data_IF_112575717534
#
_entry.id   IF_112575717534
#
_cell.length_a   1.000
_cell.length_b   1.000
_cell.length_c   1.000
_cell.angle_alpha   90.00
_cell.angle_beta   90.00
_cell.angle_gamma   90.00
#
_symmetry.space_group_name_H-M   'P 1'
#
loop_
_entity.id
_entity.type
_entity.pdbx_description
1 polymer ?
#
# COMPACT_ATOMS: atom_id res chain seq x y z
N UNK A 1 -0.50 6.42 -21.02
CA UNK A 1 -1.19 5.51 -21.92
C UNK A 1 -1.07 6.29 -23.36
N UNK A 2 -1.53 6.89 -23.67
CA UNK A 2 -2.01 7.01 -25.03
C UNK A 2 -0.49 7.31 -25.87
N UNK A 3 -0.04 8.91 -25.23
CA UNK A 3 1.67 8.77 -25.21
C UNK A 3 2.72 7.65 -25.50
N UNK A 4 2.30 6.85 -24.65
CA UNK A 4 3.41 5.46 -24.55
C UNK A 4 3.18 4.68 -25.49
N UNK A 5 1.63 4.58 -26.06
CA UNK A 5 1.19 3.61 -27.02
C UNK A 5 1.67 4.21 -28.35
N UNK A 6 1.58 5.28 -28.26
CA UNK A 6 2.48 5.78 -29.21
C UNK A 6 4.04 5.92 -29.36
N UNK A 7 4.82 5.33 -28.43
CA UNK A 7 6.30 5.18 -28.04
C UNK A 7 6.72 6.35 -27.79
N UNK A 8 6.19 7.68 -27.40
CA UNK A 8 6.42 8.73 -26.40
C UNK A 8 6.78 8.47 -25.01
N UNK A 9 7.36 9.89 -24.67
CA UNK A 9 6.91 9.69 -23.16
C UNK A 9 5.79 10.19 -22.39
N UNK A 10 5.22 9.77 -21.43
CA UNK A 10 4.07 9.92 -20.72
C UNK A 10 3.89 11.76 -19.95
N UNK A 11 4.86 11.94 -20.06
CA UNK A 11 5.67 13.50 -19.53
C UNK A 11 5.33 14.34 -20.75
N UNK A 12 4.99 14.06 -22.06
CA UNK A 12 4.31 15.36 -23.18
C UNK A 12 3.37 15.81 -23.32
N UNK A 13 2.81 15.39 -22.15
CA UNK A 13 1.55 15.81 -22.03
C UNK A 13 1.76 16.66 -20.49
N UNK A 14 1.74 17.60 -20.36
CA UNK A 14 1.80 18.73 -19.55
C UNK A 14 1.04 18.77 -18.24
N UNK A 15 0.15 17.86 -18.66
CA UNK A 15 -0.66 17.41 -16.98
C UNK A 15 -0.47 16.26 -16.62
N UNK A 16 0.11 15.63 -17.12
CA UNK A 16 0.74 13.80 -16.55
C UNK A 16 1.50 14.28 -15.17
N UNK A 17 1.23 14.29 -14.27
CA UNK A 17 1.83 14.42 -12.59
C UNK A 17 1.85 13.16 -11.69
N UNK A 18 1.73 12.01 -12.66
CA UNK A 18 1.91 10.36 -12.29
C UNK A 18 3.25 10.13 -12.43
N UNK A 19 3.88 8.45 -11.88
CA UNK A 19 4.90 7.74 -12.08
C UNK A 19 4.75 7.49 -13.51
N UNK A 20 5.34 6.92 -14.32
CA UNK A 20 5.57 6.36 -15.70
C UNK A 20 4.93 4.83 -15.67
N UNK A 21 5.41 4.73 -14.59
CA UNK A 21 4.90 2.75 -14.50
C UNK A 21 3.13 3.11 -14.41
N UNK A 22 2.35 3.76 -13.97
CA UNK A 22 0.53 4.05 -13.47
C UNK A 22 0.33 4.39 -15.39
N UNK A 23 1.13 5.39 -15.98
CA UNK A 23 0.97 5.17 -17.29
C UNK A 23 0.78 3.89 -17.86
N UNK A 24 2.05 3.12 -17.59
CA UNK A 24 1.97 1.86 -18.51
C UNK A 24 1.04 0.67 -17.94
N UNK A 25 0.57 1.03 -16.46
CA UNK A 25 -0.42 -0.10 -16.57
C UNK A 25 -2.01 0.37 -16.77
N UNK A 26 -1.66 1.23 -16.81
CA UNK A 26 -3.59 2.47 -18.09
C UNK A 26 -3.25 2.26 -19.28
N UNK A 27 -1.96 1.35 -19.97
CA UNK A 27 -1.90 1.10 -21.47
C UNK A 27 -2.79 0.75 -22.31
N UNK A 28 -3.52 -0.59 -21.67
CA UNK A 28 -4.68 -1.28 -22.06
C UNK A 28 -5.89 -0.19 -22.48
N UNK A 29 -6.07 1.25 -21.54
CA UNK A 29 -6.89 2.11 -22.18
C UNK A 29 -6.96 2.52 -23.60
N UNK A 30 -5.17 2.91 -24.03
CA UNK A 30 -5.29 3.36 -25.55
C UNK A 30 -4.98 2.30 -26.12
N UNK A 31 -4.98 0.78 -26.00
CA UNK A 31 -5.55 -0.58 -26.89
C UNK A 31 -6.80 -0.63 -26.90
N UNK A 32 -7.64 0.45 -26.66
CA UNK A 32 -9.25 -0.23 -26.85
C UNK A 32 -10.25 -0.86 -25.65
N UNK A 33 -9.72 -0.77 -24.58
CA UNK A 33 -10.39 -0.77 -23.39
C UNK A 33 -10.69 0.37 -22.54
N UNK A 34 -11.33 1.30 -22.77
CA UNK A 34 -11.49 2.72 -22.30
C UNK A 34 -11.53 3.20 -20.87
N UNK A 35 -12.34 1.36 -20.73
CA UNK A 35 -12.95 1.85 -19.28
C UNK A 35 -11.88 1.08 -17.99
N UNK A 36 -10.73 0.19 -18.44
CA UNK A 36 -10.06 -0.46 -18.02
C UNK A 36 -9.34 0.41 -16.82
N UNK A 37 -8.64 1.26 -16.91
CA UNK A 37 -7.90 2.09 -15.29
C UNK A 37 -8.99 2.11 -14.65
N UNK A 38 -10.69 2.69 -14.81
CA UNK A 38 -11.56 2.72 -14.24
C UNK A 38 -11.62 1.53 -13.50
N UNK A 39 -12.11 0.73 -14.05
CA UNK A 39 -12.31 -1.21 -13.18
C UNK A 39 -10.99 -0.76 -12.43
N UNK A 40 -9.95 -0.67 -12.75
CA UNK A 40 -8.85 -1.03 -12.27
C UNK A 40 -8.86 -0.30 -10.49
N UNK A 41 -9.17 0.64 -11.12
CA UNK A 41 -9.02 1.88 -9.31
C UNK A 41 -10.53 1.27 -8.67
N UNK A 42 -11.72 1.32 -9.29
CA UNK A 42 -12.77 0.21 -8.46
C UNK A 42 -11.98 -0.82 -7.79
N UNK A 43 -11.45 -2.03 -8.63
CA UNK A 43 -11.31 -3.29 -7.81
C UNK A 43 -10.09 -2.74 -6.96
N UNK A 44 -9.31 -1.75 -6.95
CA UNK A 44 -8.31 -1.63 -5.93
C UNK A 44 -9.31 -1.08 -4.58
N UNK A 45 -9.46 -0.52 -4.84
CA UNK A 45 -10.78 0.16 -3.40
C UNK A 45 -11.40 -0.86 -2.96
N UNK A 46 -12.35 -1.91 -3.40
CA UNK A 46 -12.66 -2.61 -2.72
C UNK A 46 -11.78 -3.74 -2.46
N UNK A 47 -10.32 -4.00 -3.01
CA UNK A 47 -9.50 -5.02 -2.17
C UNK A 47 -8.94 -3.77 -0.93
N UNK A 48 -9.01 -2.59 -1.01
CA UNK A 48 -8.98 -1.94 0.18
C UNK A 48 -9.63 -2.03 1.65
N UNK A 49 -11.07 -2.12 1.55
CA UNK A 49 -12.46 -2.94 2.11
C UNK A 49 -12.02 -4.20 2.54
N UNK A 50 -11.55 -5.15 1.53
CA UNK A 50 -11.34 -6.19 1.62
C UNK A 50 -10.28 -6.50 2.77
N UNK A 51 -8.78 -5.73 2.44
CA UNK A 51 -7.29 -5.75 2.97
C UNK A 51 -7.98 -5.31 4.68
N UNK A 52 -8.93 -4.36 5.13
CA UNK A 52 -9.11 -3.33 6.17
C UNK A 52 -9.36 -4.75 6.87
N UNK A 53 -10.63 -4.98 6.60
CA UNK A 53 -11.66 -6.23 7.36
C UNK A 53 -10.65 -7.71 7.54
N UNK A 54 -9.93 -7.84 7.19
CA UNK A 54 -8.57 -8.95 6.99
C UNK A 54 -7.42 -8.43 7.88
N UNK A 55 -7.23 -6.89 7.87
CA UNK A 55 -6.53 -6.64 9.58
C UNK A 55 -7.25 -6.90 10.70
N UNK A 56 -8.49 -6.10 10.81
CA UNK A 56 -9.52 -6.47 11.88
C UNK A 56 -9.46 -7.64 12.46
N UNK A 57 -9.63 -8.71 11.29
CA UNK A 57 -10.24 -10.02 11.84
C UNK A 57 -8.68 -10.80 12.62
N UNK A 58 -7.55 -10.29 11.84
CA UNK A 58 -5.97 -11.04 12.21
C UNK A 58 -6.12 -10.05 13.73
N UNK A 59 -6.09 -8.69 14.12
CA UNK A 59 -6.45 -8.42 15.77
C UNK A 59 -7.08 -9.25 16.86
N UNK A 60 -8.03 -10.25 16.29
CA UNK A 60 -9.03 -10.78 17.00
C UNK A 60 -10.28 -10.02 17.35
N UNK A 61 -10.29 -9.18 16.54
CA UNK A 61 -12.09 -8.54 16.48
C UNK A 61 -12.98 -9.49 16.07
N UNK A 62 -14.38 -9.35 16.49
CA UNK A 62 -15.16 -10.13 16.02
C UNK A 62 -15.26 -10.13 14.60
N UNK A 63 -16.31 -10.93 13.69
CA UNK A 63 -16.64 -11.03 12.78
C UNK A 63 -17.45 -9.77 12.25
N UNK A 64 -18.32 -9.28 13.08
CA UNK A 64 -19.18 -7.79 13.16
C UNK A 64 -18.36 -6.63 12.82
N UNK A 65 -17.17 -6.36 13.27
CA UNK A 65 -16.39 -5.19 13.35
C UNK A 65 -15.60 -5.18 12.40
N UNK A 66 -15.47 -6.77 11.58
CA UNK A 66 -14.65 -6.65 10.62
C UNK A 66 -15.32 -6.66 9.27
N UNK A 67 -16.86 -6.42 9.26
CA UNK A 67 -17.45 -5.99 8.20
C UNK A 67 -18.35 -4.60 8.49
N UNK A 68 -18.19 -4.22 9.78
CA UNK A 68 -18.40 -2.52 9.75
C UNK A 68 -17.63 -1.62 9.46
N UNK A 69 -15.79 -2.72 9.41
CA UNK A 69 -15.26 -1.73 8.73
C UNK A 69 -14.63 -1.69 7.17
N UNK A 70 -15.09 -3.03 6.65
CA UNK A 70 -15.08 -2.97 5.37
C UNK A 70 -15.96 -2.32 5.22
N UNK A 71 -17.47 -2.04 5.24
CA UNK A 71 -18.61 -0.99 5.09
C UNK A 71 -18.25 0.45 5.39
N UNK A 72 -18.06 0.50 6.48
CA UNK A 72 -17.25 2.31 6.41
C UNK A 72 -16.43 2.48 5.92
N UNK A 73 -15.89 1.62 4.97
CA UNK A 73 -14.81 1.93 3.85
C UNK A 73 -15.49 1.69 2.49
N UNK A 74 -16.05 0.85 2.12
CA UNK A 74 -17.48 0.81 0.91
C UNK A 74 -18.22 1.66 0.53
N UNK A 75 -18.67 2.01 1.92
CA UNK A 75 -19.76 2.43 1.69
C UNK A 75 -19.59 4.36 1.85
N UNK A 76 -18.20 4.76 2.04
CA UNK A 76 -17.82 6.11 2.33
C UNK A 76 -17.92 7.27 0.76
N UNK A 77 -18.54 8.30 1.51
CA UNK A 77 -19.70 8.64 -0.42
C UNK A 77 -18.00 9.64 -1.17
N UNK A 78 -16.61 9.52 0.06
CA UNK A 78 -16.11 10.15 -0.85
C UNK A 78 -14.42 9.32 -1.39
N UNK A 79 -14.63 8.38 -0.29
CA UNK A 79 -13.90 7.30 -1.57
C UNK A 79 -14.58 6.37 -2.54
N UNK A 80 -15.66 6.16 -2.62
CA UNK A 80 -16.69 5.84 -3.59
C UNK A 80 -16.59 6.76 -5.03
N UNK A 81 -16.89 7.99 -4.49
CA UNK A 81 -16.60 8.97 -5.62
C UNK A 81 -15.13 9.61 -6.13
N UNK A 82 -14.13 9.28 -5.50
CA UNK A 82 -12.93 9.43 -6.18
C UNK A 82 -12.73 7.86 -6.83
N UNK A 83 -12.85 7.08 -6.53
CA UNK A 83 -12.78 5.74 -7.55
C UNK A 83 -13.23 5.70 -8.31
N UNK A 84 -14.35 5.93 -8.40
CA UNK A 84 -15.08 6.32 -9.84
C UNK A 84 -14.89 7.05 -11.07
N UNK A 85 -14.35 8.71 -10.51
CA UNK A 85 -13.65 9.50 -10.96
C UNK A 85 -12.82 9.04 -11.74
N UNK A 86 -11.93 8.25 -11.52
CA UNK A 86 -10.85 7.43 -12.58
C UNK A 86 -9.81 7.50 -11.63
N UNK A 87 -9.26 8.26 -10.27
CA UNK A 87 -8.62 8.58 -9.68
C UNK A 87 -7.90 7.09 -9.27
N UNK A 88 -6.10 6.92 -9.41
CA UNK A 88 -5.68 6.20 -9.23
C UNK A 88 -5.67 6.10 -7.20
N UNK A 89 -5.81 6.65 -6.15
CA UNK A 89 -6.08 7.05 -4.90
C UNK A 89 -6.13 5.64 -4.25
N UNK A 90 -7.01 5.09 -4.62
CA UNK A 90 -6.94 4.01 -4.19
C UNK A 90 -5.81 2.80 -3.98
N UNK A 91 -5.04 2.65 -5.32
CA UNK A 91 -3.97 1.88 -5.22
C UNK A 91 -2.24 2.62 -4.37
N UNK A 92 -2.18 3.53 -4.04
CA UNK A 92 -1.29 3.53 -3.14
C UNK A 92 -1.98 3.02 -1.04
N UNK A 93 -3.32 3.81 -1.30
CA UNK A 93 -3.96 3.30 -0.10
C UNK A 93 -3.77 1.54 0.19
N UNK A 94 -4.16 0.81 -0.82
CA UNK A 94 -4.22 -0.93 -0.61
C UNK A 94 -2.34 -0.97 -0.48
N UNK A 95 -1.96 -0.62 -0.87
CA UNK A 95 -0.15 -0.86 -1.28
C UNK A 95 0.19 -0.55 0.15
N UNK A 96 0.01 0.53 0.98
CA UNK A 96 -0.02 0.94 2.53
C UNK A 96 -0.48 -0.46 3.35
N UNK A 97 -1.85 -0.29 2.95
CA UNK A 97 -2.65 -1.51 3.85
C UNK A 97 -1.92 -3.20 3.64
N UNK A 98 -1.55 -3.55 2.63
CA UNK A 98 -0.63 -4.71 2.20
C UNK A 98 0.36 -4.67 3.13
N UNK A 99 1.37 -3.51 2.93
CA UNK A 99 2.61 -3.65 3.85
C UNK A 99 2.13 -3.32 5.24
N UNK A 100 1.17 -2.69 6.12
CA UNK A 100 0.63 -2.79 7.29
C UNK A 100 0.58 -4.55 7.61
N UNK A 101 -0.63 -4.87 6.85
CA UNK A 101 -0.99 -6.22 7.15
C UNK A 101 0.33 -7.28 6.85
N UNK A 102 1.43 -7.27 6.25
CA UNK A 102 2.66 -8.14 5.61
C UNK A 102 3.46 -7.92 7.37
N UNK A 103 3.65 -6.60 7.94
CA UNK A 103 4.24 -6.39 8.73
C UNK A 103 3.64 -6.91 10.36
N UNK A 104 2.00 -6.66 10.59
CA UNK A 104 1.11 -8.04 11.56
C UNK A 104 1.55 -9.29 11.74
N UNK A 105 1.97 -9.84 10.20
CA UNK A 105 2.05 -10.84 9.77
C UNK A 105 3.94 -11.68 10.09
N UNK A 106 4.56 -10.02 10.30
CA UNK A 106 6.28 -10.48 10.86
C UNK A 106 7.45 -10.34 9.38
N UNK A 107 6.44 -10.17 8.47
CA UNK A 107 7.13 -10.71 7.58
C UNK A 107 7.36 -9.04 6.45
N UNK A 108 8.34 -8.87 7.41
CA UNK A 108 9.12 -7.20 6.85
C UNK A 108 9.81 -6.66 5.22
N UNK A 109 10.41 -8.04 4.76
CA UNK A 109 10.69 -7.87 3.52
C UNK A 109 9.20 -7.51 2.55
N UNK A 110 8.12 -8.03 2.66
CA UNK A 110 6.89 -8.40 1.73
C UNK A 110 6.11 -6.97 2.23
N UNK A 111 6.67 -6.39 3.46
CA UNK A 111 6.01 -4.65 4.69
C UNK A 111 6.89 -3.54 3.63
N UNK A 112 8.23 -3.83 3.21
CA UNK A 112 8.92 -3.22 3.21
C UNK A 112 8.48 -3.36 1.36
N UNK A 113 8.29 -3.92 0.60
CA UNK A 113 8.68 -3.95 -0.52
C UNK A 113 7.49 -3.15 -1.04
N UNK A 114 6.16 -3.45 -0.39
CA UNK A 114 4.56 -2.92 -0.48
C UNK A 114 4.89 -1.53 -0.25
N UNK A 115 5.81 -0.85 0.87
CA UNK A 115 5.36 0.50 1.37
C UNK A 115 6.73 1.15 0.46
N UNK A 116 7.65 0.77 -0.53
CA UNK A 116 8.41 1.40 -1.17
C UNK A 116 7.51 1.54 -2.42
N UNK A 117 7.15 0.37 -3.18
CA UNK A 117 5.24 0.36 -3.80
C UNK A 117 4.31 1.46 -3.86
N UNK A 118 4.08 1.65 -2.47
CA UNK A 118 3.16 2.28 -2.19
C UNK A 118 4.00 4.23 -2.93
N UNK A 119 5.43 4.36 -1.92
CA UNK A 119 5.82 5.41 -2.20
C UNK A 119 5.69 6.09 -3.48
N UNK A 120 6.42 5.05 -4.26
CA UNK A 120 6.88 5.12 -5.53
C UNK A 120 5.41 5.35 -6.33
N UNK A 121 4.61 4.94 -6.15
CA UNK A 121 3.32 5.35 -6.81
C UNK A 121 2.46 6.76 -6.12
N UNK A 122 2.84 7.06 -5.07
CA UNK A 122 2.52 8.64 -4.25
C UNK A 122 3.13 8.95 -3.81
N UNK A 123 4.03 10.34 -3.47
CA UNK A 123 4.88 10.67 -2.23
C UNK A 123 4.00 10.43 -1.06
N UNK A 124 2.91 10.73 -0.71
CA UNK A 124 2.32 11.14 0.56
C UNK A 124 2.58 9.99 1.48
N UNK A 125 2.58 8.85 0.87
CA UNK A 125 2.86 7.72 2.21
C UNK A 125 4.22 7.63 2.67
N UNK A 126 5.02 8.42 2.11
CA UNK A 126 6.63 8.59 2.99
C UNK A 126 6.36 9.12 4.25
N UNK A 127 5.51 9.79 4.46
CA UNK A 127 5.19 10.33 5.95
C UNK A 127 4.99 9.59 6.96
N UNK A 128 4.42 8.04 6.54
CA UNK A 128 4.69 6.66 7.35
C UNK A 128 5.87 6.37 7.98
N UNK A 129 6.55 6.40 7.03
CA UNK A 129 7.71 5.99 7.20
C UNK A 129 8.56 5.91 9.19
N UNK A 130 8.70 7.45 9.42
CA UNK A 130 8.77 7.28 10.77
C UNK A 130 7.88 6.02 12.21
N UNK A 131 6.61 6.34 11.79
CA UNK A 131 5.86 5.48 12.47
C UNK A 131 6.08 4.13 12.18
N UNK A 132 6.49 3.24 10.70
CA UNK A 132 6.79 1.42 10.55
C UNK A 132 8.03 1.63 11.11
N UNK A 133 9.00 2.56 10.78
CA UNK A 133 10.42 2.27 11.65
C UNK A 133 10.26 2.27 13.29
N UNK A 134 9.40 2.51 14.01
CA UNK A 134 9.20 2.75 15.17
C UNK A 134 8.52 1.19 15.69
N UNK A 135 8.06 1.28 14.97
CA UNK A 135 6.95 -0.06 15.08
C UNK A 135 8.23 -1.38 14.84
N UNK A 136 9.09 -1.44 14.25
CA UNK A 136 10.03 -2.45 13.81
C UNK A 136 11.09 -2.79 14.85
N UNK A 137 11.35 -1.07 15.27
CA UNK A 137 12.21 -1.27 16.28
C UNK A 137 11.37 -1.96 17.57
N UNK A 138 10.89 -1.44 17.99
CA UNK A 138 9.95 -2.13 19.17
C UNK A 138 9.94 -3.95 18.48
N UNK A 139 10.23 -4.19 17.64
CA UNK A 139 10.43 -6.02 17.53
C UNK A 139 11.63 -5.96 17.66
N UNK A 140 12.90 -5.28 17.46
CA UNK A 140 14.28 -5.27 17.49
C UNK A 140 14.80 -5.11 18.07
N UNK A 141 14.74 -4.26 19.14
CA UNK A 141 15.34 -4.44 20.38
C UNK A 141 15.40 -5.21 21.37
N UNK A 142 15.45 -6.45 21.17
CA UNK A 142 16.50 -7.13 22.41
C UNK A 142 17.61 -6.75 21.52
N UNK A 143 18.04 -5.84 22.73
CA UNK A 143 19.68 -5.88 22.75
C UNK A 143 20.13 -7.02 22.96
N UNK A 144 21.05 -7.91 22.47
CA UNK A 144 21.99 -8.99 22.63
C UNK A 144 22.44 -8.68 23.68
N UNK A 145 21.52 -8.68 24.97
CA UNK A 145 22.63 -8.74 26.12
C UNK A 145 23.70 -10.00 26.10
N UNK A 146 25.13 -9.16 26.03
CA UNK A 146 25.83 -9.84 27.29
C UNK A 146 26.07 -11.57 26.76
N UNK A 147 27.01 -11.41 25.19
CA UNK A 147 28.11 -12.72 24.84
C UNK A 147 29.49 -11.67 25.22
N UNK A 148 30.04 -11.99 26.57
CA UNK A 148 31.32 -11.36 26.29
C UNK A 148 31.44 -10.98 28.41
N UNK A 149 30.87 -11.48 28.96
CA UNK A 149 31.34 -11.23 30.52
C UNK A 149 31.91 -12.43 30.84
N UNK A 150 32.83 -13.58 30.55
CA UNK A 150 32.97 -14.35 31.39
C UNK A 150 34.76 -13.90 31.86
N UNK A 151 34.76 -13.09 33.05
CA UNK A 151 34.96 -13.90 34.47
C UNK A 151 35.82 -14.87 34.18
N UNK A 152 37.09 -14.77 34.02
CA UNK A 152 38.36 -15.97 34.35
C UNK A 152 39.25 -14.99 36.20
N UNK A 153 38.47 -15.89 37.03
CA UNK A 153 38.24 -16.00 38.21
C UNK A 153 39.28 -17.50 37.84
N UNK A 154 40.46 -17.44 38.93
CA UNK A 154 41.37 -18.30 39.80
C UNK A 154 41.72 -19.49 39.58
N UNK A 155 42.89 -19.55 39.27
CA UNK A 155 43.70 -20.54 40.15
C UNK A 155 45.31 -19.67 39.81
#
# INVERSE_FOLDING_TARGET
AAALAAGGSPYERDTYRYPPLLAAMLLPNALGAPHWGKALFCAADAAVGWVLADITRTRGAGERAARLAAAAWLFNPYTAGISTRGSCDAMPTLAVLLALRALIARRTVIASAWYAFAVHLRLYPAIFAPALLLFLDGEHYRPSAARGGSDRGGA
#
